data_IF_287573610540
#
_entry.id   IF_287573610540
#
_cell.length_a   1.000
_cell.length_b   1.000
_cell.length_c   1.000
_cell.angle_alpha   90.00
_cell.angle_beta   90.00
_cell.angle_gamma   90.00
#
_symmetry.space_group_name_H-M   'P 1'
#
loop_
_entity.id
_entity.type
_entity.pdbx_description
1 polymer ?
#
# COMPACT_ATOMS: atom_id res chain seq x y z
N UNK A 1 37.12 -43.16 -1.20
CA UNK A 1 36.04 -43.72 -1.79
C UNK A 1 34.97 -42.80 0.05
N UNK A 2 34.15 -41.93 -0.42
CA UNK A 2 33.37 -41.62 0.81
C UNK A 2 32.03 -42.02 0.31
N UNK A 3 31.21 -42.68 1.35
CA UNK A 3 29.51 -42.70 1.19
C UNK A 3 28.61 -41.96 0.80
N UNK A 4 27.66 -41.98 -0.23
CA UNK A 4 26.39 -40.45 -0.21
C UNK A 4 25.34 -41.59 0.20
N UNK A 5 24.92 -40.50 1.11
CA UNK A 5 23.81 -40.73 2.52
C UNK A 5 22.26 -40.04 1.40
N UNK A 6 22.08 -40.71 1.13
CA UNK A 6 20.57 -40.43 0.19
C UNK A 6 19.45 -40.20 1.72
N UNK A 7 18.79 -39.11 1.58
CA UNK A 7 17.80 -38.18 2.32
C UNK A 7 16.56 -38.50 2.18
N UNK A 8 15.54 -39.64 1.85
CA UNK A 8 14.32 -39.52 1.66
C UNK A 8 13.22 -38.36 2.33
N UNK A 9 12.18 -38.02 1.01
CA UNK A 9 11.82 -36.82 2.02
C UNK A 9 10.40 -37.85 1.97
N UNK A 10 9.61 -37.70 3.09
CA UNK A 10 8.26 -37.85 3.48
C UNK A 10 7.39 -37.08 3.28
N UNK A 11 6.54 -36.85 1.99
CA UNK A 11 5.36 -36.61 1.51
C UNK A 11 4.13 -36.62 2.83
N UNK A 12 3.93 -35.68 3.13
CA UNK A 12 2.64 -35.59 4.37
C UNK A 12 1.22 -35.20 3.55
N UNK A 13 0.31 -36.10 3.07
CA UNK A 13 -0.91 -35.26 2.46
C UNK A 13 -1.62 -35.56 3.44
N UNK A 14 -2.26 -33.97 4.00
CA UNK A 14 -3.61 -34.10 4.74
C UNK A 14 -4.34 -34.07 4.14
N UNK A 15 -5.29 -34.74 4.26
CA UNK A 15 -7.00 -34.82 3.62
C UNK A 15 -7.39 -33.97 4.53
N UNK A 16 -8.31 -32.52 3.96
CA UNK A 16 -9.12 -31.70 5.10
C UNK A 16 -10.62 -32.37 4.57
N UNK A 17 -11.27 -32.75 5.28
CA UNK A 17 -12.64 -33.91 5.55
C UNK A 17 -13.55 -32.69 5.85
N UNK A 18 -14.48 -32.26 4.78
CA UNK A 18 -15.57 -31.48 4.70
C UNK A 18 -16.61 -31.66 5.64
N UNK A 19 -16.88 -31.60 7.14
CA UNK A 19 -17.86 -31.80 7.84
C UNK A 19 -19.17 -30.54 7.99
N UNK A 20 -20.69 -31.21 7.00
CA UNK A 20 -21.47 -30.37 6.92
C UNK A 20 -22.32 -31.41 8.38
N UNK A 21 -22.68 -29.66 9.14
CA UNK A 21 -23.42 -29.68 10.45
C UNK A 21 -24.48 -29.46 9.48
N UNK A 22 -25.66 -30.38 9.74
CA UNK A 22 -27.29 -29.70 10.06
C UNK A 22 -27.52 -29.67 10.84
N UNK A 23 -28.20 -28.40 11.91
CA UNK A 23 -28.85 -28.04 12.75
C UNK A 23 -30.14 -27.91 12.14
N UNK A 24 -31.17 -29.06 12.81
CA UNK A 24 -32.68 -29.02 13.05
C UNK A 24 -33.37 -28.57 14.40
N UNK A 25 -34.15 -27.04 14.45
CA UNK A 25 -35.11 -26.85 15.23
C UNK A 25 -34.82 -26.99 16.71
N UNK A 26 -35.35 -25.81 16.97
CA UNK A 26 -36.43 -26.01 17.90
C UNK A 26 -36.13 -24.09 18.54
N UNK A 27 -37.60 -23.55 18.68
CA UNK A 27 -37.61 -22.61 19.10
C UNK A 27 -37.72 -22.19 20.93
N UNK A 28 -37.02 -20.83 20.63
CA UNK A 28 -36.80 -20.45 22.26
C UNK A 28 -36.92 -18.69 22.23
N UNK A 29 -38.16 -18.21 22.33
CA UNK A 29 -38.29 -16.97 23.03
C UNK A 29 -37.70 -15.83 23.56
N UNK A 30 -36.92 -14.94 23.75
CA UNK A 30 -36.29 -13.95 24.44
C UNK A 30 -35.48 -13.42 24.20
N UNK A 31 -35.81 -11.63 24.00
CA UNK A 31 -34.74 -10.24 23.64
C UNK A 31 -33.92 -9.93 22.55
N UNK A 32 -34.50 -9.80 22.10
CA UNK A 32 -33.94 -8.46 21.01
C UNK A 32 -32.87 -7.40 21.45
N UNK A 33 -31.77 -8.39 21.20
CA UNK A 33 -30.48 -7.34 21.60
C UNK A 33 -30.11 -6.69 19.85
N UNK A 34 -30.38 -5.74 19.40
CA UNK A 34 -30.17 -4.83 18.28
C UNK A 34 -28.78 -4.81 18.52
N UNK A 35 -28.61 -5.65 17.86
CA UNK A 35 -26.57 -5.35 17.29
C UNK A 35 -26.82 -4.39 16.07
N UNK A 36 -26.47 -2.86 16.17
CA UNK A 36 -26.35 -2.30 15.20
C UNK A 36 -25.07 -2.96 14.35
N UNK A 37 -25.86 -3.19 13.03
CA UNK A 37 -25.09 -4.02 12.15
C UNK A 37 -24.08 -2.71 11.52
N UNK A 38 -22.87 -2.45 12.17
CA UNK A 38 -22.43 -1.47 11.12
C UNK A 38 -22.63 -1.36 9.88
N UNK A 39 -23.01 -1.09 8.74
CA UNK A 39 -23.22 -0.64 7.80
C UNK A 39 -21.66 -1.11 6.68
N UNK A 40 -20.99 -1.63 6.97
CA UNK A 40 -20.21 -2.31 5.64
C UNK A 40 -20.61 -1.74 4.60
N UNK A 41 -20.05 -0.82 3.96
CA UNK A 41 -20.27 -0.28 2.37
C UNK A 41 -19.61 -1.77 1.62
N UNK A 42 -21.02 -2.09 1.16
CA UNK A 42 -20.85 -3.34 0.70
C UNK A 42 -20.09 -2.42 -1.20
N UNK A 43 -18.84 -2.07 -1.39
CA UNK A 43 -18.67 -1.71 -2.69
C UNK A 43 -18.77 -3.18 -3.31
N UNK A 44 -19.31 -3.08 -4.09
CA UNK A 44 -19.43 -4.16 -5.63
C UNK A 44 -18.11 -4.48 -5.88
N UNK A 45 -17.92 -5.93 -5.86
CA UNK A 45 -16.43 -6.56 -6.07
C UNK A 45 -16.24 -6.00 -7.61
N UNK A 46 -14.94 -4.80 -7.75
CA UNK A 46 -14.44 -4.55 -8.96
C UNK A 46 -14.05 -5.91 -9.59
N UNK A 47 -14.76 -6.27 -10.28
CA UNK A 47 -14.67 -7.28 -11.30
C UNK A 47 -14.04 -6.97 -12.71
N UNK A 48 -12.20 -7.07 -12.57
CA UNK A 48 -11.45 -6.61 -13.52
C UNK A 48 -11.17 -8.16 -14.57
N UNK A 49 -11.37 -7.93 -15.88
CA UNK A 49 -11.04 -9.23 -16.59
C UNK A 49 -9.61 -9.17 -16.92
N UNK A 50 -9.00 -10.75 -16.97
CA UNK A 50 -7.32 -10.79 -17.66
C UNK A 50 -7.35 -10.22 -18.82
N UNK A 51 -8.45 -10.04 -19.37
CA UNK A 51 -8.08 -9.05 -20.96
C UNK A 51 -7.83 -7.56 -20.52
N UNK A 52 -8.28 -6.72 -19.69
CA UNK A 52 -8.24 -5.65 -18.79
C UNK A 52 -7.01 -5.29 -18.49
N UNK A 53 -6.57 -6.53 -17.99
CA UNK A 53 -5.28 -6.72 -16.46
C UNK A 53 -4.01 -6.21 -17.76
N UNK A 54 -4.26 -6.95 -18.92
CA UNK A 54 -3.16 -7.24 -20.03
C UNK A 54 -3.03 -6.25 -20.88
N UNK A 55 -4.11 -4.91 -20.70
CA UNK A 55 -3.67 -3.74 -21.31
C UNK A 55 -3.21 -2.68 -20.59
N UNK A 56 -2.88 -2.72 -19.22
CA UNK A 56 -2.27 -1.90 -18.55
C UNK A 56 -1.03 -2.21 -18.56
N UNK A 57 -0.31 -0.96 -18.80
CA UNK A 57 0.82 0.21 -19.18
C UNK A 57 1.26 1.00 -18.58
N UNK A 58 0.40 1.26 -17.13
CA UNK A 58 1.07 2.32 -15.94
C UNK A 58 0.62 1.92 -14.74
N UNK A 59 0.98 2.07 -13.60
CA UNK A 59 0.15 1.85 -12.22
C UNK A 59 0.87 3.22 -11.31
N UNK A 60 -0.30 4.14 -11.04
CA UNK A 60 0.00 5.08 -10.71
C UNK A 60 -0.43 5.67 -9.18
N UNK A 61 0.38 6.14 -8.74
CA UNK A 61 0.42 6.31 -6.97
C UNK A 61 -0.17 7.47 -6.44
N UNK A 62 -1.55 7.29 -6.28
CA UNK A 62 -2.21 8.23 -5.35
C UNK A 62 -2.05 8.40 -4.12
N UNK A 63 -2.49 9.64 -3.72
CA UNK A 63 -2.66 9.37 -2.30
C UNK A 63 -3.40 8.27 -1.45
N UNK A 64 -4.28 8.61 -1.87
CA UNK A 64 -5.84 7.54 -1.73
C UNK A 64 -5.92 6.32 -2.45
N UNK A 65 -5.31 6.29 -3.37
CA UNK A 65 -5.88 5.07 -4.18
C UNK A 65 -4.05 4.54 -4.94
N UNK A 66 -4.21 3.38 -5.88
CA UNK A 66 -3.09 2.73 -6.80
C UNK A 66 -4.49 2.56 -7.63
N UNK A 67 -3.77 3.02 -9.02
CA UNK A 67 -4.57 3.55 -10.07
C UNK A 67 -3.76 2.86 -11.30
N UNK A 68 -4.31 2.02 -11.87
CA UNK A 68 -4.00 1.02 -12.62
C UNK A 68 -4.95 1.72 -14.25
N UNK A 69 -3.41 1.93 -15.46
CA UNK A 69 -4.16 2.89 -16.67
C UNK A 69 -3.70 1.91 -17.37
N UNK A 70 -4.41 2.38 -18.66
CA UNK A 70 -4.04 2.02 -20.23
C UNK A 70 -4.41 3.07 -20.68
N UNK A 71 -3.22 3.75 -21.22
CA UNK A 71 -3.13 5.61 -21.54
C UNK A 71 -3.51 6.36 -20.73
N UNK A 72 -4.69 6.80 -21.06
CA UNK A 72 -5.52 7.66 -19.86
C UNK A 72 -6.48 7.43 -19.36
N UNK A 73 -7.05 6.25 -19.74
CA UNK A 73 -8.20 5.31 -19.10
C UNK A 73 -7.80 4.19 -17.92
N UNK A 74 -8.97 4.79 -16.70
CA UNK A 74 -8.36 4.03 -15.36
C UNK A 74 -9.50 2.47 -15.59
N UNK A 75 -8.20 1.57 -15.13
CA UNK A 75 -8.44 0.39 -15.77
C UNK A 75 -9.03 -0.30 -14.21
N UNK A 76 -8.21 0.41 -13.33
CA UNK A 76 -8.84 -0.39 -12.01
C UNK A 76 -8.23 0.76 -11.14
N UNK A 77 -9.26 1.23 -10.29
CA UNK A 77 -8.65 2.01 -8.34
C UNK A 77 -8.76 1.30 -7.67
N UNK A 78 -7.48 0.79 -6.83
CA UNK A 78 -7.46 0.46 -5.46
C UNK A 78 -7.59 1.12 -4.42
N UNK A 79 -8.45 1.55 -3.59
CA UNK A 79 -8.37 2.12 -2.43
C UNK A 79 -7.08 1.65 -1.94
N UNK A 80 -6.17 2.84 -1.11
CA UNK A 80 -5.49 2.42 0.21
C UNK A 80 -5.64 2.00 1.59
N UNK A 81 -7.27 1.93 1.30
CA UNK A 81 -8.13 1.14 2.71
C UNK A 81 -8.65 -0.20 2.02
N UNK A 82 -7.87 -0.92 1.26
CA UNK A 82 -8.43 -2.09 0.62
C UNK A 82 -7.06 -2.73 0.00
N UNK A 83 -6.60 -3.22 1.13
CA UNK A 83 -5.32 -4.43 1.36
C UNK A 83 -5.39 -5.13 0.21
N UNK A 84 -6.88 -6.04 1.00
CA UNK A 84 -6.77 -7.36 -0.36
C UNK A 84 -6.74 -7.04 -1.85
N UNK A 85 -7.87 -6.29 -2.18
CA UNK A 85 -7.66 -5.35 -3.14
C UNK A 85 -6.32 -5.14 -3.81
N UNK A 86 -6.11 -4.43 -3.21
CA UNK A 86 -4.41 -3.57 -3.79
C UNK A 86 -3.51 -5.19 -4.53
N UNK A 87 -3.35 -6.39 -3.53
CA UNK A 87 -2.78 -7.16 -3.67
C UNK A 87 -3.14 -8.09 -4.65
N UNK A 88 -4.38 -8.34 -4.54
CA UNK A 88 -4.74 -9.44 -5.34
C UNK A 88 -4.75 -9.00 -6.93
N UNK A 89 -5.08 -7.33 -6.99
CA UNK A 89 -4.93 -7.24 -8.33
C UNK A 89 -3.42 -7.43 -9.21
N UNK A 90 -2.40 -6.60 -8.08
CA UNK A 90 -1.05 -7.05 -8.04
C UNK A 90 -0.54 -8.13 -8.60
N UNK A 91 -0.76 -9.07 -7.95
CA UNK A 91 -1.01 -10.38 -8.15
C UNK A 91 -0.90 -10.93 -9.58
N UNK A 92 -2.36 -10.48 -9.86
CA UNK A 92 -2.86 -10.57 -11.32
C UNK A 92 -2.46 -10.32 -12.24
N UNK A 93 -1.71 -9.14 -12.19
CA UNK A 93 -0.98 -8.11 -12.77
C UNK A 93 0.59 -8.28 -13.56
N UNK A 94 1.19 -8.35 -12.40
CA UNK A 94 2.42 -8.76 -12.48
C UNK A 94 2.92 -10.26 -11.55
N UNK A 95 2.40 -10.81 -11.59
CA UNK A 95 2.63 -12.17 -11.02
C UNK A 95 2.85 -12.17 -9.78
N UNK A 96 3.46 -13.58 -9.07
CA UNK A 96 3.76 -13.75 -7.75
C UNK A 96 5.31 -12.66 -7.33
N UNK A 97 5.04 -12.11 -6.13
CA UNK A 97 5.92 -11.18 -5.67
C UNK A 97 7.37 -12.04 -5.80
N UNK A 98 7.84 -11.28 -6.14
CA UNK A 98 9.87 -12.05 -6.04
C UNK A 98 10.26 -11.97 -4.43
N UNK A 99 9.48 -11.51 -3.27
CA UNK A 99 10.15 -11.42 -2.30
C UNK A 99 8.53 -11.24 -1.20
N UNK A 100 8.86 -11.84 -0.30
CA UNK A 100 7.37 -11.42 0.82
C UNK A 100 7.96 -11.52 2.30
N UNK A 101 7.59 -10.31 2.95
CA UNK A 101 8.18 -10.50 4.50
C UNK A 101 6.83 -10.14 5.36
N UNK A 102 7.21 -10.74 6.47
CA UNK A 102 6.28 -10.53 7.21
C UNK A 102 6.54 -9.66 8.62
N UNK A 103 6.42 -8.63 9.55
CA UNK A 103 6.66 -8.10 10.58
C UNK A 103 5.55 -8.07 11.51
N UNK A 104 5.90 -8.44 12.94
CA UNK A 104 4.99 -8.46 13.62
C UNK A 104 4.44 -7.36 14.08
N UNK A 105 4.90 -5.93 13.75
CA UNK A 105 4.96 -4.62 14.40
C UNK A 105 4.85 -4.48 16.04
N UNK A 106 4.81 -3.69 16.35
CA UNK A 106 4.99 -2.90 18.01
C UNK A 106 3.50 -3.23 18.98
N UNK A 107 2.15 -3.73 17.83
CA UNK A 107 1.35 -3.60 18.72
C UNK A 107 0.52 -2.48 18.68
N UNK A 108 1.06 -1.07 18.45
CA UNK A 108 0.20 -0.23 18.34
C UNK A 108 0.01 0.60 16.57
N UNK A 109 -0.88 1.44 16.12
CA UNK A 109 -1.25 2.04 15.13
C UNK A 109 0.06 2.32 14.64
N UNK A 110 1.24 2.76 14.95
CA UNK A 110 2.43 3.19 14.15
C UNK A 110 3.20 2.26 13.83
N UNK A 111 3.82 1.27 14.12
CA UNK A 111 3.97 0.06 13.79
C UNK A 111 3.00 -1.15 13.20
N UNK A 112 1.74 -0.88 12.40
CA UNK A 112 1.31 -2.20 12.88
C UNK A 112 1.76 -3.54 12.04
N UNK A 113 1.63 -4.86 12.52
CA UNK A 113 1.68 -5.91 11.82
C UNK A 113 1.39 -5.60 10.26
N UNK A 114 1.93 -6.50 9.51
CA UNK A 114 2.32 -6.58 8.27
C UNK A 114 2.94 -7.16 6.91
N UNK A 115 2.21 -7.93 6.41
CA UNK A 115 3.01 -8.39 5.30
C UNK A 115 3.68 -7.50 3.93
N UNK A 116 4.51 -7.63 3.98
CA UNK A 116 5.33 -6.73 2.77
C UNK A 116 5.62 -7.29 1.38
N UNK A 117 5.03 -6.96 0.57
CA UNK A 117 5.20 -7.66 -1.13
C UNK A 117 5.71 -6.81 -1.75
N UNK A 118 7.23 -7.68 -2.42
CA UNK A 118 7.87 -6.72 -3.57
C UNK A 118 7.61 -7.40 -4.78
N UNK A 119 7.75 -6.76 -6.12
CA UNK A 119 7.29 -7.43 -7.08
C UNK A 119 8.57 -6.24 -8.19
N UNK A 120 9.64 -7.30 -8.66
CA UNK A 120 11.01 -7.11 -9.59
C UNK A 120 11.87 -6.09 -8.95
N UNK A 121 11.72 -5.93 -7.49
CA UNK A 121 12.22 -4.67 -6.99
C UNK A 121 11.69 -3.10 -7.46
N UNK A 122 10.59 -3.43 -7.68
CA UNK A 122 10.29 -1.87 -8.26
C UNK A 122 9.37 -1.43 -7.63
N UNK A 123 8.05 -2.18 -6.85
CA UNK A 123 6.76 -2.11 -6.49
C UNK A 123 6.96 -2.80 -5.05
N UNK A 124 6.62 -2.05 -3.95
CA UNK A 124 6.52 -2.81 -2.90
C UNK A 124 5.11 -2.10 -2.20
N UNK A 125 4.29 -3.36 -1.50
CA UNK A 125 3.28 -2.99 -0.91
C UNK A 125 3.08 -3.52 0.31
N UNK A 126 3.28 -2.88 1.48
CA UNK A 126 2.81 -3.67 2.67
C UNK A 126 1.64 -3.62 2.91
N UNK A 127 0.85 -4.83 3.06
CA UNK A 127 -0.46 -4.78 3.58
C UNK A 127 -0.68 -5.23 5.30
N UNK A 128 -1.22 -4.07 5.93
CA UNK A 128 -1.49 -4.14 7.33
C UNK A 128 -2.53 -5.03 7.83
N UNK A 129 -2.07 -5.75 9.03
CA UNK A 129 -3.25 -6.26 9.68
C UNK A 129 -4.23 -5.82 10.11
N UNK A 130 -4.24 -4.41 10.79
CA UNK A 130 -5.03 -2.99 11.00
C UNK A 130 -4.32 -2.13 10.21
N UNK A 131 -5.49 -1.28 10.66
CA UNK A 131 -5.29 0.09 10.29
C UNK A 131 -4.41 1.03 10.59
N UNK A 132 -4.04 1.86 9.76
CA UNK A 132 -2.62 2.32 10.34
C UNK A 132 -3.63 3.89 11.11
N UNK A 133 -2.59 4.74 12.12
CA UNK A 133 -3.42 5.53 12.19
C UNK A 133 -3.81 6.72 11.70
N UNK A 134 -3.55 7.07 9.92
CA UNK A 134 -3.98 7.46 8.80
C UNK A 134 -5.24 6.66 8.17
N UNK A 135 -5.63 5.72 8.30
CA UNK A 135 -6.28 4.94 8.23
C UNK A 135 -6.12 4.32 6.93
N UNK A 136 -5.74 3.83 6.53
CA UNK A 136 -4.41 3.21 5.27
C UNK A 136 -4.45 1.61 5.79
N UNK A 137 -5.27 0.82 4.93
CA UNK A 137 -4.89 -0.71 4.79
C UNK A 137 -3.91 -1.23 4.15
N UNK A 138 -2.89 -0.05 3.08
CA UNK A 138 -1.91 -0.13 2.86
C UNK A 138 -0.68 1.20 2.74
N UNK A 139 0.22 0.20 2.21
CA UNK A 139 1.95 1.54 2.15
C UNK A 139 2.19 1.16 0.97
N UNK A 140 2.38 1.95 -0.07
CA UNK A 140 2.81 1.83 -1.09
C UNK A 140 4.65 2.07 -1.50
N UNK A 141 5.38 1.92 -1.70
CA UNK A 141 6.11 2.49 -2.52
C UNK A 141 7.21 1.83 -3.97
N UNK A 142 7.27 2.90 -4.62
CA UNK A 142 8.05 3.13 -5.66
C UNK A 142 9.63 3.25 -5.99
N UNK A 143 10.21 2.19 -6.55
CA UNK A 143 11.39 2.24 -6.09
C UNK A 143 12.12 2.03 -7.19
N UNK A 144 11.43 2.00 -8.07
CA UNK A 144 12.00 1.79 -9.62
C UNK A 144 11.14 2.65 -10.97
N UNK A 145 11.08 3.31 -11.87
CA UNK A 145 10.45 3.67 -13.23
C UNK A 145 9.59 2.87 -13.56
N UNK A 146 10.25 1.35 -13.54
CA UNK A 146 9.29 0.73 -13.79
C UNK A 146 9.08 -0.81 -13.65
N UNK A 147 7.91 -1.88 -13.82
CA UNK A 147 8.18 -2.84 -13.24
C UNK A 147 7.75 -3.65 -14.65
N UNK A 148 8.28 -4.90 -14.67
CA UNK A 148 7.44 -5.86 -15.80
C UNK A 148 6.26 -6.91 -15.53
N UNK A 149 5.08 -6.95 -16.15
CA UNK A 149 3.82 -7.79 -16.06
C UNK A 149 4.26 -8.94 -16.24
N UNK A 150 3.41 -9.98 -15.64
CA UNK A 150 3.02 -11.38 -15.63
C UNK A 150 3.25 -12.05 -17.13
N UNK A 151 2.83 -10.63 -18.29
CA UNK A 151 3.08 -11.05 -19.37
C UNK A 151 4.60 -11.14 -20.14
N UNK A 152 5.42 -10.06 -19.02
CA UNK A 152 6.67 -9.45 -19.56
C UNK A 152 6.26 -8.19 -20.28
N UNK A 153 5.44 -7.82 -20.29
CA UNK A 153 5.18 -6.22 -21.05
C UNK A 153 5.82 -5.23 -19.71
N UNK A 154 6.46 -3.87 -20.00
CA UNK A 154 7.00 -3.14 -19.23
C UNK A 154 5.63 -2.17 -18.45
N UNK A 155 5.33 -2.12 -17.66
CA UNK A 155 4.32 -1.28 -16.66
C UNK A 155 5.08 -0.06 -16.21
N UNK A 156 4.89 1.28 -16.90
CA UNK A 156 5.38 2.33 -16.21
C UNK A 156 5.30 2.33 -14.73
N UNK A 157 5.49 2.65 -13.96
CA UNK A 157 5.38 3.30 -12.37
C UNK A 157 5.59 5.02 -12.04
N UNK A 158 4.70 5.40 -11.51
CA UNK A 158 4.42 6.78 -11.89
C UNK A 158 4.11 7.41 -10.22
N UNK A 159 4.12 8.40 -9.76
CA UNK A 159 3.29 9.47 -8.59
C UNK A 159 2.10 10.33 -9.37
N UNK A 160 1.76 11.13 -8.64
CA UNK A 160 0.92 12.23 -9.36
C UNK A 160 2.08 12.71 -10.21
N UNK A 161 1.07 13.44 -11.23
CA UNK A 161 1.78 14.36 -12.36
C UNK A 161 2.75 13.66 -13.14
N UNK A 162 2.36 12.64 -13.05
CA UNK A 162 3.03 11.53 -13.73
C UNK A 162 4.72 11.33 -13.33
N UNK A 163 4.83 12.09 -12.17
CA UNK A 163 6.61 11.72 -11.22
C UNK A 163 6.74 10.44 -11.37
N UNK A 164 8.56 10.35 -11.91
CA UNK A 164 8.95 8.73 -11.39
C UNK A 164 10.10 8.62 -11.14
N UNK A 165 10.43 7.76 -10.64
CA UNK A 165 11.96 7.44 -10.34
C UNK A 165 13.18 8.03 -10.89
N UNK A 166 14.04 8.65 -10.68
CA UNK A 166 14.90 9.25 -11.70
C UNK A 166 14.99 10.87 -12.10
N UNK A 167 13.31 10.88 -11.92
CA UNK A 167 13.32 12.29 -12.26
C UNK A 167 14.08 13.26 -11.50
N UNK A 168 14.04 14.48 -11.83
CA UNK A 168 14.67 15.89 -11.33
C UNK A 168 13.73 16.71 -11.24
N UNK A 169 13.77 17.04 -9.66
CA UNK A 169 12.44 18.18 -8.91
C UNK A 169 13.37 19.17 -8.50
N UNK A 170 14.05 19.71 -9.27
CA UNK A 170 14.94 21.14 -8.48
C UNK A 170 14.01 21.99 -8.50
N UNK A 171 13.01 22.38 -9.23
CA UNK A 171 12.30 23.16 -9.59
C UNK A 171 10.94 23.26 -8.86
N UNK A 172 10.50 22.26 -8.70
CA UNK A 172 9.41 21.58 -7.69
C UNK A 172 9.90 22.10 -6.55
N UNK A 173 10.67 21.22 -6.13
CA UNK A 173 11.71 21.38 -4.54
C UNK A 173 11.98 23.45 -4.45
N UNK A 174 11.88 23.90 -4.95
CA UNK A 174 12.29 25.24 -5.47
C UNK A 174 11.17 26.10 -5.01
N UNK A 175 10.24 25.92 -5.62
CA UNK A 175 8.71 26.46 -5.48
C UNK A 175 7.73 25.40 -4.42
N UNK A 176 8.10 25.28 -4.25
CA UNK A 176 7.09 24.24 -3.20
C UNK A 176 7.10 25.32 -1.52
N UNK A 177 6.06 25.13 -0.91
CA UNK A 177 6.16 25.68 0.00
C UNK A 177 6.91 24.70 1.28
N UNK A 178 6.81 25.74 2.45
CA UNK A 178 7.87 25.22 3.63
C UNK A 178 7.17 23.95 4.68
N UNK A 179 5.71 24.28 4.56
CA UNK A 179 4.86 22.87 5.06
C UNK A 179 5.46 21.39 3.70
N UNK A 180 5.01 22.03 2.76
CA UNK A 180 5.25 20.57 1.95
C UNK A 180 6.80 19.73 1.24
N UNK A 181 7.75 20.71 1.91
CA UNK A 181 8.84 19.63 1.66
C UNK A 181 10.06 20.02 3.12
N UNK A 182 10.90 18.77 3.07
CA UNK A 182 12.03 18.78 4.36
C UNK A 182 12.84 18.61 3.74
N UNK A 183 14.14 18.77 4.18
CA UNK A 183 15.93 18.55 3.42
C UNK A 183 16.17 17.90 4.70
N UNK A 184 16.49 16.97 4.49
CA UNK A 184 18.06 16.30 5.25
C UNK A 184 19.47 16.34 4.85
N UNK A 185 20.92 16.09 5.41
CA UNK A 185 21.48 16.21 5.29
C UNK A 185 22.37 17.36 5.57
N UNK A 186 23.26 17.86 4.54
CA UNK A 186 24.37 18.84 5.20
C UNK A 186 24.16 19.84 3.16
N UNK A 187 24.93 20.86 3.23
CA UNK A 187 24.70 21.77 1.99
C UNK A 187 25.00 20.78 0.99
N UNK A 188 26.03 20.42 1.09
CA UNK A 188 27.35 19.28 -0.09
C UNK A 188 26.09 17.90 -0.01
N UNK A 189 25.43 17.69 0.70
CA UNK A 189 24.59 16.48 0.37
C UNK A 189 22.92 15.91 1.21
N UNK A 190 22.48 17.50 -0.05
CA UNK A 190 21.52 17.52 0.82
C UNK A 190 20.20 16.47 0.21
N UNK A 191 19.02 15.98 0.69
CA UNK A 191 18.24 14.99 -0.24
C UNK A 191 17.17 16.17 0.64
N UNK A 192 15.75 15.42 -0.02
CA UNK A 192 14.49 15.97 0.07
C UNK A 192 13.42 15.20 0.31
N UNK A 193 12.47 15.43 1.04
CA UNK A 193 11.39 14.99 1.20
C UNK A 193 9.72 16.17 0.48
N UNK A 194 9.65 15.81 -0.85
CA UNK A 194 8.52 16.80 -1.69
C UNK A 194 7.20 16.11 -1.35
N UNK A 195 6.27 16.79 -0.88
CA UNK A 195 4.78 16.40 -0.92
C UNK A 195 4.43 16.66 -2.72
N UNK A 196 4.15 15.98 -3.18
CA UNK A 196 3.31 15.34 -4.45
C UNK A 196 1.66 16.17 -4.55
N UNK A 197 1.12 14.95 -3.55
CA UNK A 197 -0.11 15.18 -3.40
C UNK A 197 -0.71 14.71 -2.07
N UNK A 198 -1.63 16.13 -1.65
CA UNK A 198 -2.33 15.77 -0.15
C UNK A 198 -3.60 14.73 -0.41
N UNK A 199 -3.15 13.90 0.90
CA UNK A 199 -3.89 12.90 0.84
C UNK A 199 -5.41 13.21 2.08
N UNK A 200 -5.72 12.28 2.58
CA UNK A 200 -7.04 12.46 3.17
C UNK A 200 -6.69 13.05 4.41
N UNK A 201 -7.36 13.98 4.97
CA UNK A 201 -6.97 14.04 6.43
C UNK A 201 -7.27 13.47 7.70
N UNK A 202 -6.28 13.15 8.49
CA UNK A 202 -6.06 12.44 9.52
C UNK A 202 -7.46 12.24 10.34
N UNK A 203 -8.02 10.81 10.48
CA UNK A 203 -9.61 11.36 11.36
C UNK A 203 -9.23 12.42 12.35
N UNK A 204 -10.54 13.10 12.38
CA UNK A 204 -10.29 14.02 13.29
C UNK A 204 -10.39 13.52 14.64
N UNK A 205 -8.96 14.00 15.41
CA UNK A 205 -8.75 13.78 17.05
C UNK A 205 -10.23 13.89 17.77
N UNK A 206 -10.31 13.53 18.64
CA UNK A 206 -11.31 13.63 20.00
C UNK A 206 -11.06 14.93 20.37
N UNK A 207 -12.53 15.44 20.83
CA UNK A 207 -12.24 16.99 21.00
C UNK A 207 -11.06 17.45 22.30
N UNK A 208 -10.86 16.44 22.69
CA UNK A 208 -9.67 16.60 23.71
C UNK A 208 -7.85 17.01 23.08
N UNK A 209 -8.04 16.71 22.15
CA UNK A 209 -6.61 16.67 21.26
C UNK A 209 -6.38 18.13 20.26
N UNK A 210 -7.69 18.91 20.60
CA UNK A 210 -7.69 20.31 19.53
C UNK A 210 -6.66 21.34 19.93
N UNK A 211 -6.20 21.13 21.22
CA UNK A 211 -5.31 22.45 21.10
C UNK A 211 -3.80 22.33 20.65
N UNK A 212 -3.25 20.90 20.37
CA UNK A 212 -1.77 21.01 19.49
C UNK A 212 -2.22 20.95 18.25
N UNK A 213 -3.39 21.28 17.20
CA UNK A 213 -3.46 20.87 16.20
C UNK A 213 -2.49 21.89 15.26
N UNK A 214 -1.27 22.81 15.24
CA UNK A 214 -0.95 23.48 14.61
C UNK A 214 0.19 22.28 13.58
N UNK A 215 0.35 21.06 14.27
CA UNK A 215 1.69 20.07 13.31
C UNK A 215 0.82 18.74 12.83
N UNK A 216 -0.09 18.72 12.70
CA UNK A 216 -0.95 17.81 11.57
C UNK A 216 0.44 17.71 10.64
N UNK A 217 1.19 16.33 10.18
CA UNK A 217 1.70 16.20 9.24
C UNK A 217 0.30 16.06 7.90
N UNK A 218 1.13 16.00 6.76
CA UNK A 218 0.47 16.35 5.71
C UNK A 218 0.24 14.71 5.13
N UNK A 219 -0.63 13.82 5.36
CA UNK A 219 -0.74 12.11 4.57
C UNK A 219 -0.85 12.96 3.36
N UNK A 220 0.15 11.65 2.37
CA UNK A 220 -0.06 11.84 0.88
C UNK A 220 0.67 11.05 0.30
N UNK A 221 1.07 11.28 -0.94
CA UNK A 221 2.24 10.93 -1.97
C UNK A 221 3.60 12.11 -1.46
N UNK A 222 4.34 11.34 -1.26
CA UNK A 222 5.60 12.09 -1.43
C UNK A 222 6.86 11.17 -2.23
N UNK A 223 7.94 12.18 -2.45
CA UNK A 223 8.99 11.77 -3.57
C UNK A 223 10.37 12.29 -2.51
N UNK A 224 11.25 11.06 -1.86
CA UNK A 224 12.46 10.81 -1.48
C UNK A 224 12.96 11.21 -2.81
N UNK A 225 14.21 12.21 -2.68
CA UNK A 225 15.36 12.47 -3.63
C UNK A 225 16.49 12.47 -3.06
N UNK A 226 17.79 12.20 -3.86
CA UNK A 226 19.06 12.31 -3.77
C UNK A 226 19.91 13.77 -3.97
N UNK A 227 19.89 14.82 -3.45
CA UNK A 227 19.97 15.46 -4.08
C UNK A 227 18.41 16.21 -4.64
N UNK A 228 18.25 16.12 -6.13
CA UNK A 228 17.00 16.43 -6.27
C UNK A 228 16.29 15.25 -7.34
N UNK A 229 17.21 14.48 -7.24
CA UNK A 229 16.96 13.37 -7.93
C UNK A 229 15.80 12.10 -7.49
N UNK A 230 14.63 11.81 -7.97
CA UNK A 230 13.74 10.76 -6.96
C UNK A 230 14.27 9.91 -6.86
N UNK A 231 14.21 9.17 -5.69
CA UNK A 231 14.77 7.93 -5.25
C UNK A 231 13.71 7.07 -5.20
N UNK A 232 12.91 7.54 -4.47
CA UNK A 232 11.48 6.84 -3.72
C UNK A 232 10.39 7.48 -3.99
N UNK A 233 9.31 7.31 -4.48
CA UNK A 233 7.98 7.43 -4.24
C UNK A 233 6.85 6.78 -2.94
N UNK A 234 6.11 7.30 -2.12
CA UNK A 234 5.27 6.79 -1.36
C UNK A 234 4.34 7.15 -0.93
N UNK A 235 3.07 6.20 -0.40
CA UNK A 235 2.00 6.82 -0.10
C UNK A 235 1.40 5.55 1.28
N UNK A 236 0.76 5.87 2.17
CA UNK A 236 1.32 6.73 2.94
C UNK A 236 2.35 7.67 3.35
N UNK A 237 3.18 8.87 2.95
CA UNK A 237 4.47 9.51 3.40
C UNK A 237 4.17 10.65 3.47
N UNK A 238 3.92 11.04 5.27
CA UNK A 238 3.62 12.35 5.30
C UNK A 238 5.36 13.26 5.47
N UNK A 239 4.85 14.75 5.24
CA UNK A 239 6.28 15.22 5.17
C UNK A 239 6.36 15.88 6.42
N UNK A 240 5.43 16.06 7.24
CA UNK A 240 6.02 16.22 8.97
C UNK A 240 4.93 15.25 9.85
N UNK A 241 5.64 14.37 9.89
CA UNK A 241 5.11 13.14 10.79
C UNK A 241 5.03 13.78 12.04
N UNK A 242 3.83 13.79 13.01
CA UNK A 242 4.00 14.17 14.51
C UNK A 242 5.43 12.91 14.88
N UNK A 243 5.77 13.48 15.94
CA UNK A 243 6.97 12.43 16.30
C UNK A 243 6.83 11.56 17.64
N UNK A 244 4.81 11.35 17.71
CA UNK A 244 4.08 10.90 18.61
C UNK A 244 4.12 8.74 18.06
N UNK A 245 4.97 8.62 16.98
CA UNK A 245 5.29 7.45 16.99
C UNK A 245 7.06 7.58 16.92
#
# INVERSE_FOLDING_TARGET
>A
MTPRTLLALGAAVLAFSAGALAFDGTAGLGADVAVAAETSHDAAPVHVTKAELRRVDSIELDAEALVLRNGDDTVVKSSMRDSGLTVSVLNRLLGTPSRTQTAEGDGGACFPASTTYTWGGALRVAALRSDARAGNAVEVRILRDSVRSRSGARIALTGPDGVQVGDDLDEQIADAPRSHRVSYGSDDSRAWQLLLQQGWDEAPATDDDAQDATDTGTNGVSALTNETTVTVIGSPMPVHARRSC
#
